data_IF_676501802043
#
_entry.id   IF_676501802043
#
_cell.length_a   1.000
_cell.length_b   1.000
_cell.length_c   1.000
_cell.angle_alpha   90.00
_cell.angle_beta   90.00
_cell.angle_gamma   90.00
#
_symmetry.space_group_name_H-M   'P 1'
#
loop_
_entity.id
_entity.type
_entity.pdbx_description
1 polymer ?
#
# COMPACT_ATOMS: atom_id res chain seq x y z
N UNK A 1 13.21 -11.86 18.09
CA UNK A 1 12.46 -10.95 18.40
C UNK A 1 11.51 -10.54 17.26
N UNK A 2 9.99 -10.67 18.07
CA UNK A 2 8.81 -11.44 17.63
C UNK A 2 8.22 -10.28 16.56
N UNK A 3 7.92 -10.39 15.48
CA UNK A 3 7.58 -9.47 14.27
C UNK A 3 6.06 -9.15 14.84
N UNK A 4 5.66 -7.40 15.43
CA UNK A 4 4.73 -6.66 15.45
C UNK A 4 4.39 -6.27 14.26
N UNK A 5 2.76 -7.19 14.06
CA UNK A 5 2.30 -7.32 12.63
C UNK A 5 0.79 -5.64 13.02
N UNK A 6 0.64 -5.05 14.23
CA UNK A 6 0.03 -3.98 14.03
C UNK A 6 0.48 -3.00 12.99
N UNK A 7 -0.52 -2.18 12.77
CA UNK A 7 -0.30 -1.39 11.81
C UNK A 7 0.99 -0.60 11.73
N UNK A 8 1.43 -0.27 12.79
CA UNK A 8 2.34 0.84 13.25
C UNK A 8 4.01 -0.17 13.40
N UNK A 9 3.24 -1.17 13.74
CA UNK A 9 4.55 -1.93 13.56
C UNK A 9 5.10 -2.31 12.11
N UNK A 10 4.11 -2.65 11.44
CA UNK A 10 4.38 -2.82 10.04
C UNK A 10 4.83 -1.44 9.28
N UNK A 11 5.10 -0.61 9.60
CA UNK A 11 5.00 0.85 8.98
C UNK A 11 6.32 1.42 10.05
N UNK A 12 7.01 0.71 10.89
CA UNK A 12 7.82 0.93 11.53
C UNK A 12 8.96 0.14 10.73
N UNK A 13 8.86 -1.04 10.47
CA UNK A 13 8.87 -2.49 9.29
C UNK A 13 9.79 -1.81 8.15
N UNK A 14 8.58 -0.52 7.40
CA UNK A 14 8.94 -0.66 6.17
C UNK A 14 9.63 0.46 6.03
N UNK A 15 9.50 1.44 7.35
CA UNK A 15 10.78 2.66 7.15
C UNK A 15 11.86 2.17 7.09
N UNK A 16 12.49 1.18 8.48
CA UNK A 16 13.88 0.64 8.65
C UNK A 16 14.25 -0.03 6.99
N UNK A 17 13.61 -0.59 6.41
CA UNK A 17 14.03 -0.54 5.17
C UNK A 17 13.60 0.23 3.94
N UNK A 18 13.46 1.54 4.60
CA UNK A 18 13.73 2.95 3.28
C UNK A 18 12.47 2.56 2.16
N UNK A 19 10.92 1.97 2.96
CA UNK A 19 9.68 1.88 2.11
C UNK A 19 9.07 3.23 2.22
N UNK A 20 9.34 3.75 1.80
CA UNK A 20 8.11 4.98 1.82
C UNK A 20 6.44 4.41 2.10
N UNK A 21 5.74 5.04 2.66
CA UNK A 21 4.32 4.53 3.32
C UNK A 21 3.60 5.87 3.89
N UNK A 22 2.51 5.85 3.07
CA UNK A 22 1.37 6.98 2.92
C UNK A 22 0.96 7.32 4.68
N UNK A 23 1.13 8.38 5.30
CA UNK A 23 0.61 8.43 6.82
C UNK A 23 -0.63 8.72 6.75
N UNK A 24 -0.60 7.58 8.18
CA UNK A 24 -2.13 7.40 8.44
C UNK A 24 -2.17 6.85 9.85
N UNK A 25 -3.33 7.19 10.24
CA UNK A 25 -3.66 6.50 11.59
C UNK A 25 -5.30 6.39 12.06
N UNK A 26 -4.89 5.12 12.67
CA UNK A 26 -6.60 4.68 13.70
C UNK A 26 -7.49 5.47 14.49
N UNK A 27 -8.68 6.31 14.56
CA UNK A 27 -9.13 6.64 14.89
C UNK A 27 -10.64 5.65 15.96
N UNK A 28 -10.98 5.63 17.47
CA UNK A 28 -11.83 4.87 17.91
C UNK A 28 -13.15 6.14 17.95
N UNK A 29 -13.30 7.65 17.75
CA UNK A 29 -14.03 8.38 17.81
C UNK A 29 -13.89 9.40 16.40
N UNK A 30 -15.10 10.06 16.35
CA UNK A 30 -14.90 11.37 14.98
C UNK A 30 -14.17 12.43 15.88
N UNK A 31 -14.26 12.62 16.91
CA UNK A 31 -12.97 13.57 17.37
C UNK A 31 -11.59 13.43 17.21
N UNK A 32 -11.42 12.23 17.47
CA UNK A 32 -10.08 11.45 17.24
C UNK A 32 -9.96 11.05 15.77
N UNK A 33 -10.73 11.31 14.77
CA UNK A 33 -10.25 11.17 13.56
C UNK A 33 -10.29 12.15 13.04
N UNK A 34 -11.04 13.52 13.46
CA UNK A 34 -10.47 14.96 13.46
C UNK A 34 -9.13 15.42 13.58
N UNK A 35 -8.59 14.81 15.17
CA UNK A 35 -7.52 15.19 15.30
C UNK A 35 -6.14 14.54 14.25
N UNK A 36 -6.23 13.88 14.28
CA UNK A 36 -5.72 12.80 13.08
C UNK A 36 -5.43 13.30 11.70
N UNK A 37 -6.45 13.73 11.39
CA UNK A 37 -6.68 14.64 9.55
C UNK A 37 -6.10 16.21 10.09
N UNK A 38 -6.18 16.99 10.94
CA UNK A 38 -5.63 18.03 11.19
C UNK A 38 -4.17 18.18 11.08
N UNK A 39 -3.75 17.19 12.07
CA UNK A 39 -2.68 17.13 12.06
C UNK A 39 -1.48 16.03 10.76
N UNK A 40 -2.28 15.34 9.73
CA UNK A 40 -2.02 14.79 8.66
C UNK A 40 -2.00 16.00 7.76
N UNK A 41 -3.12 16.91 7.73
CA UNK A 41 -3.55 18.02 6.26
C UNK A 41 -4.63 17.23 5.56
N UNK A 42 -5.77 17.95 5.70
CA UNK A 42 -6.23 17.48 4.51
C UNK A 42 -5.78 17.45 2.97
N UNK A 43 -6.51 17.24 1.53
CA UNK A 43 -7.42 16.14 2.15
C UNK A 43 -7.10 14.51 2.54
N UNK A 44 -8.18 14.01 3.28
CA UNK A 44 -8.06 13.04 3.51
C UNK A 44 -9.08 11.64 3.29
N UNK A 45 -8.41 10.79 3.18
CA UNK A 45 -9.23 9.14 3.16
C UNK A 45 -9.93 8.52 4.60
N UNK A 46 -11.36 8.37 4.76
CA UNK A 46 -11.59 7.62 5.93
C UNK A 46 -12.02 6.20 5.72
N UNK A 47 -11.76 5.15 6.21
CA UNK A 47 -11.88 3.90 6.17
C UNK A 47 -12.49 3.28 7.06
N UNK A 48 -13.58 1.96 6.94
CA UNK A 48 -13.58 1.14 8.17
C UNK A 48 -12.45 0.31 8.14
N UNK A 49 -12.09 0.51 9.64
CA UNK A 49 -11.59 -1.04 10.16
C UNK A 49 -11.98 -1.82 10.89
N UNK A 50 -11.98 -2.76 9.77
CA UNK A 50 -12.95 -4.62 10.20
C UNK A 50 -12.78 -5.75 9.34
N UNK A 51 -12.63 -6.94 10.48
CA UNK A 51 -12.07 -7.86 9.77
C UNK A 51 -13.51 -8.44 9.22
N UNK A 52 -14.60 -8.08 9.75
CA UNK A 52 -16.22 -8.63 8.90
C UNK A 52 -16.04 -7.75 7.46
N UNK A 53 -15.59 -7.07 6.99
CA UNK A 53 -15.57 -6.08 6.13
C UNK A 53 -14.65 -6.30 4.85
N UNK A 54 -14.71 -7.10 3.79
CA UNK A 54 -13.55 -7.49 3.23
C UNK A 54 -13.86 -6.32 2.06
N UNK A 55 -14.93 -6.24 1.18
CA UNK A 55 -15.21 -5.17 0.10
C UNK A 55 -15.68 -3.71 0.39
N UNK A 56 -14.56 -3.09 1.30
CA UNK A 56 -14.97 -2.04 2.03
C UNK A 56 -15.85 -0.85 0.80
N UNK A 57 -14.88 -0.98 -0.14
CA UNK A 57 -15.60 0.22 -0.99
C UNK A 57 -17.21 -0.31 -1.63
N UNK A 58 -17.41 -1.12 -1.89
CA UNK A 58 -18.76 -1.86 -2.47
C UNK A 58 -20.16 -1.48 -1.41
N UNK A 59 -19.32 -1.84 -0.29
CA UNK A 59 -20.30 -1.14 0.84
C UNK A 59 -20.53 0.15 1.28
N UNK A 60 -19.51 0.98 0.36
CA UNK A 60 -19.64 2.53 1.15
C UNK A 60 -18.93 2.59 2.71
N UNK A 61 -18.07 1.84 2.94
CA UNK A 61 -17.03 1.97 3.64
C UNK A 61 -15.87 2.98 3.92
N UNK A 62 -15.79 3.30 2.50
CA UNK A 62 -14.55 3.96 2.33
C UNK A 62 -15.20 5.34 1.81
N UNK A 63 -14.54 6.61 2.43
CA UNK A 63 -14.68 7.74 1.31
C UNK A 63 -13.42 8.67 1.60
N UNK A 64 -12.96 9.06 0.38
CA UNK A 64 -11.99 9.50 -0.57
C UNK A 64 -12.90 11.12 -0.44
N UNK A 65 -11.11 12.11 -0.66
CA UNK A 65 -11.20 13.76 -1.04
C UNK A 65 -12.13 14.13 0.34
N UNK A 66 -12.09 13.90 1.41
CA UNK A 66 -12.53 14.55 2.68
C UNK A 66 -11.58 15.93 2.62
N UNK A 67 -12.13 17.11 2.67
CA UNK A 67 -11.62 18.01 2.68
C UNK A 67 -11.24 19.27 3.92
N UNK A 68 -12.57 19.07 4.84
CA UNK A 68 -12.65 19.44 6.15
C UNK A 68 -13.16 18.44 6.78
N UNK A 69 -13.24 19.23 8.50
CA UNK A 69 -13.79 18.52 9.47
C UNK A 69 -15.09 18.02 9.51
N UNK A 70 -16.27 19.35 8.94
CA UNK A 70 -17.66 18.62 8.57
C UNK A 70 -17.79 17.75 7.94
N UNK A 71 -17.27 17.46 6.50
CA UNK A 71 -17.03 16.59 6.03
C UNK A 71 -16.71 15.27 6.75
N UNK A 72 -15.48 15.15 7.68
CA UNK A 72 -14.80 14.14 7.69
C UNK A 72 -16.10 13.72 8.77
N UNK A 73 -16.96 14.70 9.77
CA UNK A 73 -17.63 14.01 10.66
C UNK A 73 -18.90 13.49 10.13
N UNK A 74 -19.03 14.07 9.05
CA UNK A 74 -20.60 13.31 7.98
C UNK A 74 -20.03 12.46 7.52
N UNK A 75 -18.76 12.02 6.87
CA UNK A 75 -18.87 11.04 6.39
C UNK A 75 -18.33 9.48 7.22
N UNK A 76 -17.76 9.89 8.77
CA UNK A 76 -17.85 8.90 9.99
C UNK A 76 -19.11 8.59 10.37
N UNK A 77 -20.14 9.35 10.41
CA UNK A 77 -21.13 9.14 10.74
C UNK A 77 -22.13 7.71 9.36
N UNK A 78 -21.64 8.15 8.09
CA UNK A 78 -22.17 7.47 6.86
C UNK A 78 -21.21 5.96 6.99
N UNK A 79 -20.23 6.14 7.03
CA UNK A 79 -19.08 4.76 7.15
C UNK A 79 -20.02 3.56 8.25
N UNK A 80 -20.32 4.57 9.75
CA UNK A 80 -21.22 3.52 10.54
C UNK A 80 -21.77 3.34 10.09
N UNK A 81 -23.12 3.96 9.93
CA UNK A 81 -24.03 3.12 8.85
C UNK A 81 -24.21 2.10 8.40
N UNK A 82 -23.33 2.45 7.34
CA UNK A 82 -23.04 1.21 6.25
C UNK A 82 -22.51 0.02 6.99
N UNK A 83 -21.44 0.35 7.43
CA UNK A 83 -20.87 -1.15 8.30
C UNK A 83 -22.14 -2.09 9.08
N UNK A 84 -23.12 -1.14 9.83
CA UNK A 84 -24.08 -2.28 10.08
C UNK A 84 -23.71 -2.13 11.73
N UNK A 85 -24.12 -3.98 11.61
CA UNK A 85 -23.94 -4.77 13.04
C UNK A 85 -22.52 -5.31 13.09
N UNK A 86 -21.61 -5.03 11.90
CA UNK A 86 -19.99 -5.87 11.79
C UNK A 86 -19.52 -4.94 12.69
N UNK A 87 -18.24 -5.87 13.11
CA UNK A 87 -17.79 -5.43 14.70
C UNK A 87 -16.57 -4.12 14.36
N UNK A 88 -16.46 -3.27 14.07
CA UNK A 88 -15.95 -1.94 13.20
C UNK A 88 -14.98 -2.02 15.05
N UNK A 89 -13.30 -1.91 14.63
CA UNK A 89 -12.44 -1.83 15.79
C UNK A 89 -11.98 -0.14 15.63
N UNK A 90 -12.09 0.58 14.38
CA UNK A 90 -12.26 1.23 14.14
C UNK A 90 -12.29 2.39 13.56
N UNK A 91 -11.68 3.72 12.24
CA UNK A 91 -11.80 4.05 11.19
C UNK A 91 -9.93 4.60 11.22
N UNK A 92 -10.34 4.12 9.94
CA UNK A 92 -8.51 4.62 9.61
C UNK A 92 -8.69 5.73 8.58
N UNK A 93 -7.50 6.92 9.40
CA UNK A 93 -7.73 8.41 8.47
C UNK A 93 -6.38 8.07 8.29
N UNK A 94 -6.36 8.35 6.51
CA UNK A 94 -4.95 8.13 5.50
C UNK A 94 -5.10 9.53 4.89
N UNK A 95 -3.47 10.01 4.94
CA UNK A 95 -3.35 11.19 3.94
C UNK A 95 -3.89 10.53 2.73
N UNK A 96 -4.74 11.58 1.61
CA UNK A 96 -5.27 11.54 0.72
C UNK A 96 -3.66 11.96 -0.55
N UNK A 97 -3.70 10.94 -1.76
CA UNK A 97 -2.72 10.78 -1.96
C UNK A 97 -2.86 11.81 -3.38
N UNK A 98 -1.97 11.86 -4.09
CA UNK A 98 -2.25 12.87 -5.80
C UNK A 98 -2.50 11.64 -6.35
N UNK A 99 -3.07 11.95 -7.61
CA UNK A 99 -2.82 10.78 -9.11
C UNK A 99 -1.38 11.03 -9.41
N UNK A 100 -1.53 9.41 -9.79
CA UNK A 100 -0.17 8.79 -10.54
C UNK A 100 0.27 7.39 -10.95
N UNK A 101 1.19 6.85 -11.24
CA UNK A 101 0.64 5.62 -11.71
C UNK A 101 0.72 4.74 -10.73
N UNK A 102 0.05 3.42 -10.94
CA UNK A 102 -0.54 2.58 -10.02
C UNK A 102 0.35 1.62 -10.07
N UNK A 103 1.06 0.78 -8.93
CA UNK A 103 2.03 -0.36 -9.23
C UNK A 103 1.33 -1.06 -7.93
N UNK A 104 2.20 -2.52 -8.55
CA UNK A 104 1.88 -3.62 -7.44
C UNK A 104 3.41 -3.71 -7.15
N UNK A 105 3.49 -3.90 -5.57
CA UNK A 105 5.01 -4.95 -5.29
C UNK A 105 4.55 -5.31 -3.89
N UNK A 106 5.31 -6.56 -4.44
CA UNK A 106 5.13 -7.78 -3.00
C UNK A 106 5.33 -8.67 -3.22
N UNK A 107 5.84 -9.70 -2.51
CA UNK A 107 6.54 -10.98 -2.13
C UNK A 107 5.71 -11.80 -1.34
N UNK A 108 6.28 -13.45 -2.06
CA UNK A 108 5.99 -14.29 -0.71
C UNK A 108 7.13 -15.28 -0.55
N UNK A 109 6.82 -16.39 0.37
CA UNK A 109 7.82 -17.22 0.63
C UNK A 109 7.46 -18.53 -0.48
N UNK A 110 8.01 -18.62 -1.12
CA UNK A 110 7.59 -20.07 -2.11
C UNK A 110 9.05 -21.25 -1.33
N UNK A 111 7.72 -22.35 -0.60
CA UNK A 111 8.71 -23.44 -0.66
C UNK A 111 9.85 -23.79 -1.12
N UNK A 112 10.22 -23.66 -2.65
CA UNK A 112 11.29 -24.27 -3.13
C UNK A 112 12.11 -23.18 -3.01
N UNK A 113 11.66 -22.40 -3.72
CA UNK A 113 12.58 -21.09 -4.55
C UNK A 113 13.21 -20.11 -3.21
N UNK A 114 12.35 -20.04 -1.66
CA UNK A 114 12.85 -19.52 -0.30
C UNK A 114 11.65 -18.20 -0.94
N UNK A 115 12.08 -16.61 -0.67
CA UNK A 115 11.51 -15.47 -0.63
C UNK A 115 11.74 -15.17 -1.98
N UNK A 116 10.07 -15.04 -2.95
CA UNK A 116 9.87 -14.22 -4.05
C UNK A 116 9.75 -12.95 -3.90
N UNK A 117 10.33 -11.85 -4.96
CA UNK A 117 9.57 -10.53 -5.11
C UNK A 117 8.64 -9.79 -5.87
N UNK A 118 7.61 -9.58 -6.26
CA UNK A 118 6.81 -9.23 -7.28
C UNK A 118 6.73 -8.08 -8.09
N UNK A 119 6.79 -7.63 -9.05
CA UNK A 119 6.66 -6.45 -9.86
C UNK A 119 5.69 -6.13 -10.89
N UNK A 120 4.98 -5.35 -10.78
CA UNK A 120 4.00 -4.93 -11.95
C UNK A 120 2.98 -4.00 -12.27
N UNK A 121 2.03 -3.71 -12.99
CA UNK A 121 1.10 -2.69 -12.72
C UNK A 121 0.18 -2.81 -12.37
N UNK A 122 -0.85 -1.59 -11.47
CA UNK A 122 -1.60 -2.30 -10.17
C UNK A 122 -3.19 -1.98 -11.12
N UNK A 123 -3.90 -1.92 -10.53
CA UNK A 123 -5.59 -1.81 -10.56
C UNK A 123 -6.12 -3.20 -11.83
N UNK A 124 -6.94 -2.70 -12.71
CA UNK A 124 -7.67 -3.91 -13.62
C UNK A 124 -5.97 -4.18 -14.24
N UNK A 125 -4.74 -3.97 -14.73
CA UNK A 125 -3.73 -4.24 -15.16
C UNK A 125 -3.35 -5.64 -14.89
N UNK A 126 -3.27 -5.27 -13.51
CA UNK A 126 -2.66 -6.71 -12.67
C UNK A 126 -3.88 -7.74 -12.58
N UNK A 127 -4.95 -7.51 -12.43
CA UNK A 127 -5.75 -8.42 -12.45
C UNK A 127 -6.39 -9.49 -13.58
N UNK A 128 -6.53 -8.32 -14.76
CA UNK A 128 -6.69 -8.93 -16.05
C UNK A 128 -5.58 -9.99 -17.04
N UNK A 129 -4.72 -8.54 -16.85
CA UNK A 129 -3.14 -8.94 -17.59
C UNK A 129 -2.23 -9.54 -17.05
N UNK A 130 -2.18 -9.67 -15.76
CA UNK A 130 -1.07 -10.46 -15.10
C UNK A 130 0.36 -10.25 -15.21
N UNK A 131 0.42 -8.62 -15.85
CA UNK A 131 1.43 -8.33 -16.45
C UNK A 131 2.47 -7.92 -15.36
N UNK A 132 2.95 -9.03 -14.68
CA UNK A 132 3.83 -8.81 -13.24
C UNK A 132 5.70 -9.71 -13.96
N UNK A 133 6.31 -9.28 -13.11
CA UNK A 133 7.84 -10.18 -13.34
C UNK A 133 8.35 -10.45 -11.77
N UNK A 134 8.53 -11.19 -11.56
CA UNK A 134 9.41 -12.08 -10.40
C UNK A 134 10.80 -12.56 -10.25
N UNK A 135 11.26 -12.17 -8.93
CA UNK A 135 12.49 -12.94 -9.07
C UNK A 135 12.85 -13.13 -7.52
N UNK A 136 13.74 -14.36 -7.27
CA UNK A 136 14.19 -14.57 -5.79
C UNK A 136 14.96 -13.94 -5.47
N UNK A 137 14.92 -13.61 -4.16
CA UNK A 137 15.53 -12.71 -3.51
C UNK A 137 16.89 -13.06 -2.31
N UNK A 138 17.46 -12.42 -2.38
CA UNK A 138 18.03 -10.95 -2.63
C UNK A 138 18.10 -10.50 -4.05
N UNK A 139 17.86 -9.53 -4.53
CA UNK A 139 17.94 -8.95 -6.09
C UNK A 139 18.62 -8.04 -5.80
N UNK A 140 19.85 -7.83 -6.69
CA UNK A 140 20.56 -6.74 -6.87
C UNK A 140 19.64 -5.57 -8.11
N UNK A 141 20.09 -3.69 -7.43
CA UNK A 141 19.76 -3.03 -8.56
C UNK A 141 19.70 -3.38 -10.03
N UNK A 142 20.51 -4.04 -10.54
CA UNK A 142 20.23 -4.77 -12.20
C UNK A 142 19.10 -5.49 -12.30
N UNK A 143 18.95 -6.31 -10.97
CA UNK A 143 17.56 -7.20 -11.49
C UNK A 143 16.26 -6.46 -11.69
N UNK A 144 16.30 -5.27 -10.52
CA UNK A 144 15.48 -4.47 -10.15
C UNK A 144 14.85 -3.53 -11.34
N UNK A 145 16.30 -3.00 -12.29
CA UNK A 145 15.86 -2.17 -13.30
C UNK A 145 15.38 -3.48 -14.32
N UNK A 146 15.56 -4.72 -14.52
CA UNK A 146 15.30 -5.35 -15.62
C UNK A 146 13.53 -6.02 -15.21
N UNK A 147 13.53 -6.10 -14.19
CA UNK A 147 11.83 -6.48 -13.46
C UNK A 147 10.98 -5.15 -13.92
N UNK A 148 11.64 -3.63 -13.87
CA UNK A 148 10.45 -2.65 -14.39
C UNK A 148 10.57 -2.60 -16.10
N UNK A 149 12.03 -3.08 -16.83
CA UNK A 149 11.78 -2.81 -17.94
C UNK A 149 10.97 -4.35 -18.63
N UNK A 150 10.32 -5.50 -17.99
CA UNK A 150 9.85 -6.30 -18.79
C UNK A 150 8.69 -6.70 -18.66
N UNK A 151 8.17 -5.82 -17.76
CA UNK A 151 6.51 -5.76 -18.05
C UNK A 151 5.93 -4.98 -19.02
N UNK A 152 5.20 -5.71 -20.03
CA UNK A 152 4.80 -4.91 -20.98
C UNK A 152 3.84 -3.62 -20.53
N UNK A 153 3.34 -3.12 -19.75
CA UNK A 153 3.10 -1.86 -19.17
C UNK A 153 4.35 -0.99 -19.27
N UNK A 154 5.80 -1.38 -19.23
CA UNK A 154 7.06 -0.49 -19.11
C UNK A 154 6.61 0.74 -19.57
N UNK A 155 6.17 1.01 -21.16
CA UNK A 155 6.17 2.31 -21.78
C UNK A 155 4.81 3.33 -20.85
N UNK A 156 4.47 2.75 -20.19
CA UNK A 156 3.57 4.15 -19.15
C UNK A 156 4.58 4.57 -18.01
N UNK A 157 5.55 3.73 -17.60
CA UNK A 157 6.39 4.68 -16.67
C UNK A 157 7.60 5.18 -17.43
N UNK A 158 7.87 5.32 -18.70
CA UNK A 158 8.34 6.65 -19.28
C UNK A 158 7.83 7.38 -19.94
N UNK A 159 6.20 7.52 -19.32
CA UNK A 159 5.49 8.26 -19.35
C UNK A 159 4.53 8.74 -20.62
N UNK A 160 3.37 8.56 -20.39
CA UNK A 160 2.57 8.29 -21.97
C UNK A 160 1.37 9.69 -22.05
N UNK A 161 0.79 9.81 -22.43
CA UNK A 161 -0.63 10.58 -22.98
C UNK A 161 -0.47 11.49 -21.35
N UNK A 162 0.13 12.97 -21.72
CA UNK A 162 0.88 13.29 -20.83
C UNK A 162 0.72 13.22 -19.23
N UNK A 163 1.25 11.88 -19.11
CA UNK A 163 1.87 11.54 -18.03
C UNK A 163 3.11 11.75 -17.76
N UNK A 164 3.72 12.63 -16.79
CA UNK A 164 5.19 12.67 -16.74
C UNK A 164 5.74 11.29 -16.52
N UNK A 165 7.30 10.92 -16.94
CA UNK A 165 7.72 10.05 -16.21
C UNK A 165 8.14 9.58 -14.77
N UNK A 166 7.92 8.48 -14.15
CA UNK A 166 7.92 7.60 -13.09
C UNK A 166 9.73 8.17 -12.59
N UNK A 167 10.11 8.13 -10.99
CA UNK A 167 11.23 8.21 -10.97
C UNK A 167 11.30 6.53 -10.40
N UNK A 168 12.31 5.88 -12.00
CA UNK A 168 12.56 4.52 -12.23
C UNK A 168 13.59 4.35 -11.40
N UNK A 169 14.46 4.98 -10.67
CA UNK A 169 15.77 4.82 -9.92
C UNK A 169 15.33 4.66 -8.93
N UNK A 170 14.27 5.07 -8.14
CA UNK A 170 13.62 5.40 -7.09
C UNK A 170 13.11 3.64 -6.68
N UNK A 171 12.19 3.18 -8.22
CA UNK A 171 11.38 1.97 -7.70
C UNK A 171 12.51 1.28 -7.85
N UNK A 172 13.29 1.13 -8.38
CA UNK A 172 14.21 0.07 -8.31
C UNK A 172 14.54 -0.21 -6.78
N UNK A 173 14.98 0.76 -6.27
CA UNK A 173 15.50 0.66 -4.90
C UNK A 173 14.65 0.41 -4.01
N UNK A 174 13.26 0.60 -4.61
CA UNK A 174 12.37 0.15 -3.93
C UNK A 174 12.08 -1.60 -3.91
N UNK A 175 12.44 -1.95 -4.90
CA UNK A 175 12.22 -3.30 -5.24
C UNK A 175 13.33 -4.35 -4.38
N UNK A 176 14.70 -3.67 -4.70
CA UNK A 176 15.90 -4.14 -3.92
C UNK A 176 15.48 -4.37 -2.10
N UNK A 177 14.53 -3.06 -1.81
CA UNK A 177 14.47 -2.83 -0.05
C UNK A 177 13.36 -3.83 0.29
N UNK A 178 12.23 -4.23 -0.78
CA UNK A 178 11.69 -5.35 -0.35
C UNK A 178 12.20 -6.62 -0.37
N UNK A 179 12.97 -6.83 -1.27
CA UNK A 179 13.72 -8.39 -1.55
C UNK A 179 14.15 -8.26 -0.67
N UNK A 180 15.04 -7.51 -0.03
CA UNK A 180 15.78 -7.74 1.76
C UNK A 180 15.20 -7.73 2.74
N UNK A 181 14.09 -7.17 2.46
CA UNK A 181 12.79 -7.17 3.87
C UNK A 181 12.61 -8.64 3.57
N UNK A 182 12.10 -9.19 2.91
CA UNK A 182 11.79 -10.42 2.74
C UNK A 182 12.54 -11.32 2.89
N UNK A 183 13.99 -11.38 2.40
CA UNK A 183 15.06 -12.22 2.75
C UNK A 183 15.68 -12.19 4.25
N UNK A 184 15.78 -11.07 4.86
CA UNK A 184 15.75 -10.95 6.23
C UNK A 184 14.87 -11.59 7.27
N UNK A 185 13.48 -10.77 7.08
CA UNK A 185 12.41 -11.53 7.74
C UNK A 185 11.34 -12.87 7.59
N UNK A 186 12.21 -14.44 7.96
CA UNK A 186 11.96 -15.27 7.25
C UNK A 186 10.46 -15.67 7.76
N UNK A 187 9.78 -15.12 8.95
CA UNK A 187 8.59 -15.29 9.47
C UNK A 187 7.36 -14.54 8.50
N UNK A 188 7.85 -13.79 7.63
CA UNK A 188 7.23 -13.14 6.40
C UNK A 188 6.53 -13.97 5.40
N UNK A 189 5.63 -14.98 5.38
CA UNK A 189 5.33 -15.45 4.42
C UNK A 189 4.47 -14.47 3.06
N UNK A 190 3.95 -13.41 3.25
CA UNK A 190 3.50 -12.73 2.51
C UNK A 190 3.45 -11.02 2.38
N UNK A 191 4.32 -10.38 1.73
CA UNK A 191 4.16 -9.30 1.83
C UNK A 191 3.33 -8.44 0.36
N UNK A 192 2.30 -7.66 0.84
CA UNK A 192 1.80 -7.14 -0.66
C UNK A 192 1.80 -5.74 -0.27
N UNK A 193 2.17 -4.49 -1.02
CA UNK A 193 2.29 -3.26 -1.15
C UNK A 193 1.11 -2.95 -2.35
N UNK A 194 -0.17 -2.85 -2.32
CA UNK A 194 -0.76 -2.48 -3.55
C UNK A 194 -2.31 -1.46 -2.67
N UNK A 195 -1.87 -0.38 -3.77
CA UNK A 195 -1.19 -0.14 -4.81
C UNK A 195 0.05 1.04 -4.04
N UNK A 196 0.93 1.16 -4.76
CA UNK A 196 2.06 1.79 -4.81
C UNK A 196 1.84 3.08 -5.77
N UNK A 197 2.14 4.56 -5.28
CA UNK A 197 1.93 5.28 -6.54
C UNK A 197 2.99 5.84 -6.61
N UNK A 198 3.31 6.00 -7.92
CA UNK A 198 4.54 6.22 -8.53
C UNK A 198 4.35 7.66 -9.26
N UNK A 199 5.33 8.60 -8.70
CA UNK A 199 5.43 9.52 -9.36
C UNK A 199 6.82 10.26 -10.07
N UNK A 200 7.24 11.15 -10.45
CA UNK A 200 8.60 11.85 -11.01
C UNK A 200 9.14 11.99 -9.94
N UNK A 201 8.79 12.75 -8.78
CA UNK A 201 9.83 12.53 -7.79
C UNK A 201 9.39 11.06 -6.58
N UNK A 202 9.10 10.30 -6.89
CA UNK A 202 9.45 9.40 -5.66
C UNK A 202 8.20 8.17 -6.04
N UNK A 203 7.75 7.51 -4.44
CA UNK A 203 6.36 7.18 -4.43
C UNK A 203 6.14 6.94 -3.54
N UNK A 204 4.68 6.22 -3.17
CA UNK A 204 3.91 6.15 -1.76
C UNK A 204 3.20 4.65 -2.21
N UNK A 205 3.26 3.72 -1.41
CA UNK A 205 2.54 3.04 -0.30
C UNK A 205 1.96 3.11 0.05
N UNK A 206 0.43 2.98 -0.42
CA UNK A 206 -1.11 3.21 0.18
C UNK A 206 -2.00 2.31 1.09
N UNK A 207 -1.80 1.38 0.55
CA UNK A 207 -2.05 -0.23 1.59
C UNK A 207 -1.23 -0.87 1.44
N UNK A 208 -0.68 -1.43 2.59
CA UNK A 208 -0.18 -2.43 3.29
C UNK A 208 -0.51 -3.57 3.72
N UNK A 209 -0.29 -4.91 3.31
CA UNK A 209 -0.83 -5.91 3.80
C UNK A 209 0.22 -7.36 4.16
N UNK A 210 0.75 -7.63 5.14
CA UNK A 210 1.71 -8.85 6.00
C UNK A 210 1.23 -9.55 6.53
N UNK A 211 1.41 -10.82 6.19
CA UNK A 211 1.11 -12.07 6.38
C UNK A 211 2.35 -12.88 7.07
N UNK A 212 2.01 -13.52 8.36
CA UNK A 212 3.05 -14.21 8.94
C UNK A 212 2.69 -15.33 8.32
N UNK A 213 4.28 -16.10 8.46
CA UNK A 213 3.94 -18.03 8.62
C UNK A 213 3.38 -18.28 9.74
N UNK A 214 2.54 -19.67 9.33
CA UNK A 214 2.06 -20.59 10.47
C UNK A 214 3.04 -21.44 10.22
N UNK A 215 3.16 -21.17 12.48
CA UNK A 215 4.19 -21.97 12.45
C UNK A 215 4.02 -23.22 12.64
#
# INVERSE_FOLDING_TARGET
MTLDLSREGITKLLRKYNISVVEEAIAKSPEEAIAIAERIGYPVVLKVVSNEIVHKTDRGCVKTNIMNRQELRSAYAHIMRNAGKAKVEGMLVQRMVREGVELIVGGRKDPQFGPLVLFGLGGIFVEILRDVSIRVCPIKLSDAEEMIDEIRGSPLLKGARGMPPVDRKKLARLLVNVSRLLYENKEICELDLNPIIAYKDGYLAVDVRVIKCET
#
